data_IF_389048317085
#
_entry.id   IF_389048317085
#
_cell.length_a   1.000
_cell.length_b   1.000
_cell.length_c   1.000
_cell.angle_alpha   90.00
_cell.angle_beta   90.00
_cell.angle_gamma   90.00
#
_symmetry.space_group_name_H-M   'P 1'
#
loop_
_entity.id
_entity.type
_entity.pdbx_description
1 polymer ?
#
# COMPACT_ATOMS: atom_id res chain seq x y z
N UNK A 1 -13.62 -11.71 -37.49
CA UNK A 1 -14.03 -12.38 -36.52
C UNK A 1 -13.40 -13.26 -35.48
N UNK A 2 -12.12 -14.46 -35.69
CA UNK A 2 -10.98 -15.19 -35.49
C UNK A 2 -10.06 -14.00 -34.09
N UNK A 3 -9.71 -12.56 -34.54
CA UNK A 3 -8.89 -11.79 -33.73
C UNK A 3 -9.71 -11.68 -32.48
N UNK A 4 -11.42 -11.49 -32.40
CA UNK A 4 -12.10 -11.35 -31.17
C UNK A 4 -11.90 -12.80 -30.21
N UNK A 5 -11.83 -13.55 -30.74
CA UNK A 5 -11.82 -14.88 -29.59
C UNK A 5 -10.45 -14.83 -28.70
N UNK A 6 -9.24 -14.40 -29.48
CA UNK A 6 -7.74 -14.44 -29.27
C UNK A 6 -7.98 -13.13 -27.80
N UNK A 7 -8.69 -11.78 -28.39
CA UNK A 7 -8.94 -10.76 -27.43
C UNK A 7 -9.46 -10.92 -26.09
N UNK A 8 -9.97 -11.41 -26.03
CA UNK A 8 -11.28 -12.11 -24.68
C UNK A 8 -10.83 -12.74 -23.34
N UNK A 9 -9.51 -13.75 -23.67
CA UNK A 9 -9.07 -14.22 -22.84
C UNK A 9 -7.73 -13.29 -22.26
N UNK A 10 -6.38 -12.75 -23.26
CA UNK A 10 -5.69 -11.86 -23.28
C UNK A 10 -6.19 -10.93 -21.99
N UNK A 11 -7.75 -10.40 -22.26
CA UNK A 11 -7.67 -9.08 -21.40
C UNK A 11 -7.98 -9.58 -20.20
N UNK A 12 -9.03 -10.56 -19.81
CA UNK A 12 -9.39 -11.56 -18.89
C UNK A 12 -7.78 -11.80 -17.79
N UNK A 13 -7.19 -12.31 -18.76
CA UNK A 13 -5.87 -12.59 -18.08
C UNK A 13 -4.58 -11.69 -17.54
N UNK A 14 -5.19 -9.89 -18.75
CA UNK A 14 -4.45 -9.01 -17.92
C UNK A 14 -5.14 -8.30 -16.46
N UNK A 15 -6.43 -8.32 -16.68
CA UNK A 15 -6.96 -8.01 -15.50
C UNK A 15 -7.26 -8.81 -14.14
N UNK A 16 -6.72 -10.36 -14.45
CA UNK A 16 -6.75 -11.34 -13.52
C UNK A 16 -5.24 -10.66 -12.72
N UNK A 17 -4.55 -10.45 -13.48
CA UNK A 17 -2.70 -9.80 -13.16
C UNK A 17 -2.60 -9.22 -12.52
N UNK A 18 -3.75 -8.22 -12.63
CA UNK A 18 -3.83 -6.59 -12.36
C UNK A 18 -4.22 -6.65 -10.93
N UNK A 19 -5.81 -7.51 -10.60
CA UNK A 19 -6.23 -7.76 -9.64
C UNK A 19 -5.47 -8.81 -8.63
N UNK A 20 -4.32 -8.78 -8.36
CA UNK A 20 -3.25 -9.50 -7.71
C UNK A 20 -2.07 -8.52 -7.15
N UNK A 21 -2.49 -7.35 -7.55
CA UNK A 21 -1.92 -6.15 -6.92
C UNK A 21 -2.37 -5.56 -5.84
N UNK A 22 -1.52 -5.93 -4.34
CA UNK A 22 -2.42 -5.68 -3.15
C UNK A 22 -3.74 -6.76 -2.67
N UNK A 23 -3.35 -7.79 -2.58
CA UNK A 23 -4.28 -8.94 -2.09
C UNK A 23 -3.90 -9.37 -0.64
N UNK A 24 -4.93 -9.11 -0.06
CA UNK A 24 -4.61 -9.59 1.83
C UNK A 24 -5.28 -10.94 1.78
N UNK A 25 -4.69 -11.92 2.17
CA UNK A 25 -5.16 -13.17 2.69
C UNK A 25 -4.79 -13.45 4.05
N UNK A 26 -5.11 -14.56 4.87
CA UNK A 26 -4.50 -15.11 5.85
C UNK A 26 -2.68 -15.75 5.61
N UNK A 27 -1.69 -15.55 6.19
CA UNK A 27 -0.49 -16.45 5.88
C UNK A 27 0.14 -16.99 6.87
N UNK A 28 0.74 -17.84 6.58
CA UNK A 28 1.31 -18.61 7.75
C UNK A 28 2.79 -18.69 7.78
N UNK A 29 3.70 -18.98 8.50
CA UNK A 29 4.91 -18.66 7.87
C UNK A 29 5.57 -19.92 7.14
N UNK A 30 6.72 -20.19 6.55
CA UNK A 30 7.16 -20.25 6.02
C UNK A 30 7.53 -21.88 6.12
N UNK A 31 7.58 -22.90 5.68
CA UNK A 31 8.18 -24.05 5.99
C UNK A 31 9.32 -23.91 7.25
N UNK A 32 8.81 -25.22 8.03
CA UNK A 32 10.28 -24.95 9.37
C UNK A 32 10.68 -23.40 9.58
N UNK A 33 9.86 -22.44 9.34
CA UNK A 33 10.38 -20.97 10.42
C UNK A 33 8.89 -20.88 11.25
N UNK A 34 9.41 -20.64 12.51
CA UNK A 34 8.24 -19.79 13.53
C UNK A 34 7.44 -18.56 13.57
N UNK A 35 6.70 -18.39 14.17
CA UNK A 35 6.43 -16.40 14.60
C UNK A 35 7.65 -15.82 15.46
N UNK A 36 7.79 -14.48 15.21
CA UNK A 36 8.80 -14.00 16.25
C UNK A 36 8.52 -14.60 17.67
N UNK A 37 9.39 -14.30 17.92
CA UNK A 37 9.32 -14.94 19.83
C UNK A 37 8.65 -13.93 20.30
N UNK A 38 8.09 -13.79 21.78
CA UNK A 38 7.82 -12.77 22.22
C UNK A 38 8.10 -11.63 22.85
N UNK A 39 7.95 -10.23 22.82
CA UNK A 39 8.40 -8.89 22.81
C UNK A 39 9.37 -9.16 24.29
N UNK A 40 10.20 -8.35 24.21
CA UNK A 40 10.56 -8.07 25.58
C UNK A 40 10.18 -8.22 26.67
N UNK A 41 10.00 -8.77 28.05
CA UNK A 41 8.91 -8.11 29.09
C UNK A 41 7.71 -9.07 28.75
N UNK A 42 7.27 -9.91 27.40
CA UNK A 42 6.32 -10.43 27.67
C UNK A 42 6.25 -11.88 27.95
N UNK A 43 5.32 -12.55 28.35
CA UNK A 43 5.03 -13.79 28.56
C UNK A 43 4.73 -14.57 26.98
N UNK A 44 3.75 -13.52 26.43
CA UNK A 44 2.74 -13.73 25.76
C UNK A 44 3.68 -13.54 24.24
N UNK A 45 3.69 -14.55 23.15
CA UNK A 45 4.06 -14.30 22.02
C UNK A 45 3.04 -14.02 21.15
N UNK A 46 2.55 -12.89 20.04
CA UNK A 46 1.51 -12.89 19.36
C UNK A 46 0.95 -13.88 17.99
N UNK A 47 -0.01 -13.59 18.04
CA UNK A 47 -0.24 -14.30 16.69
C UNK A 47 -0.02 -13.82 15.22
N UNK A 48 -0.42 -14.43 14.52
CA UNK A 48 -0.07 -14.54 12.87
C UNK A 48 -1.13 -12.34 13.00
N UNK A 49 -2.12 -12.73 12.77
CA UNK A 49 -3.19 -11.65 12.79
C UNK A 49 -2.83 -10.41 13.83
N UNK A 50 -2.60 -10.48 15.14
CA UNK A 50 -2.42 -9.30 16.11
C UNK A 50 -0.70 -8.93 15.59
N UNK A 51 0.01 -9.73 14.91
CA UNK A 51 1.87 -9.43 14.26
C UNK A 51 1.36 -8.18 12.93
N UNK A 52 0.00 -8.21 12.46
CA UNK A 52 -0.22 -7.91 10.97
C UNK A 52 -1.18 -6.54 11.52
N UNK A 53 -1.69 -6.42 12.71
CA UNK A 53 -2.34 -5.37 13.28
C UNK A 53 -1.64 -4.08 13.07
N UNK A 54 -2.05 -2.93 12.40
CA UNK A 54 -1.37 -2.03 12.05
C UNK A 54 -2.00 -0.95 13.74
N UNK A 55 -0.33 -0.73 14.12
CA UNK A 55 -0.58 0.33 15.71
C UNK A 55 -1.43 1.74 15.42
N UNK A 56 -1.62 2.94 16.66
CA UNK A 56 -2.13 3.76 16.13
C UNK A 56 -1.19 4.50 15.32
N UNK A 57 -0.09 4.53 15.65
CA UNK A 57 0.66 5.43 14.71
C UNK A 57 1.41 4.43 13.73
N UNK A 58 1.26 3.65 13.20
CA UNK A 58 2.39 2.95 12.53
C UNK A 58 1.65 3.80 10.70
N UNK A 59 0.60 4.16 10.91
CA UNK A 59 -0.07 4.89 9.88
C UNK A 59 -1.17 5.97 9.85
N UNK A 60 -0.21 7.10 10.78
CA UNK A 60 -1.41 8.35 11.29
C UNK A 60 -1.94 8.93 10.35
N UNK A 61 -2.56 9.53 10.36
CA UNK A 61 -3.48 10.43 8.95
C UNK A 61 -2.48 11.76 9.25
N UNK A 62 -2.20 12.04 7.76
CA UNK A 62 -1.76 13.58 7.04
C UNK A 62 -2.50 14.67 7.74
N UNK A 63 -2.76 15.57 9.18
CA UNK A 63 -2.75 16.71 8.99
C UNK A 63 -2.95 17.56 8.09
N UNK A 64 -3.81 17.26 7.04
CA UNK A 64 -3.78 18.55 5.87
C UNK A 64 -4.10 19.73 6.61
N UNK A 65 -3.37 20.72 7.19
CA UNK A 65 -2.71 22.14 6.65
C UNK A 65 -3.65 22.54 5.62
N UNK A 66 -4.96 22.79 6.04
CA UNK A 66 -5.96 22.77 4.50
C UNK A 66 -5.98 23.39 3.54
N UNK A 67 -5.32 22.75 2.35
CA UNK A 67 -4.90 22.92 1.21
C UNK A 67 -5.91 21.54 0.07
N UNK A 68 -7.48 20.95 0.56
CA UNK A 68 -8.16 20.25 0.05
C UNK A 68 -7.81 19.89 -1.65
N UNK A 69 -7.37 21.65 -2.53
CA UNK A 69 -6.99 21.35 -3.51
C UNK A 69 -5.84 21.97 -4.16
N UNK A 70 -5.33 22.04 -4.93
CA UNK A 70 -3.97 22.52 -5.60
C UNK A 70 -5.32 23.94 -5.96
N UNK A 71 -4.54 25.13 -5.21
CA UNK A 71 -5.00 26.48 -5.77
C UNK A 71 -3.47 27.08 -6.45
N UNK A 72 -3.80 27.88 -7.44
CA UNK A 72 -3.04 28.89 -8.20
C UNK A 72 -2.12 29.43 -6.93
N UNK A 73 -1.05 29.29 -7.00
CA UNK A 73 0.14 30.13 -6.18
C UNK A 73 0.11 30.95 -6.99
N UNK A 74 0.48 32.23 -6.32
CA UNK A 74 0.95 33.69 -6.92
C UNK A 74 2.19 33.36 -7.25
N UNK A 75 2.38 34.11 -8.41
CA UNK A 75 3.64 34.58 -9.14
C UNK A 75 4.93 35.00 -7.71
N UNK A 76 6.15 34.26 -8.21
CA UNK A 76 7.47 34.71 -7.22
C UNK A 76 7.75 35.83 -7.45
N UNK A 77 7.46 36.91 -6.53
CA UNK A 77 7.63 37.92 -6.77
C UNK A 77 9.23 38.22 -6.78
N UNK A 78 10.54 37.14 -6.49
CA UNK A 78 11.52 37.10 -7.06
C UNK A 78 11.96 36.15 -8.01
N UNK A 79 11.51 36.03 -8.59
CA UNK A 79 11.68 35.43 -9.74
C UNK A 79 12.10 36.85 -11.15
N UNK A 80 13.13 37.63 -10.96
CA UNK A 80 13.97 38.64 -11.57
C UNK A 80 14.71 38.41 -12.78
N UNK A 81 14.74 38.94 -13.91
CA UNK A 81 15.56 38.63 -14.76
C UNK A 81 16.52 38.61 -14.26
N UNK A 82 17.97 38.02 -15.13
CA UNK A 82 19.34 38.47 -14.88
C UNK A 82 20.13 39.57 -15.43
N UNK A 83 21.05 40.44 -15.01
CA UNK A 83 21.71 41.67 -15.43
C UNK A 83 22.89 41.65 -16.73
#
# INVERSE_FOLDING_TARGET
MRLWHLATPALLGLAALAAACGQRSDIEPLANQALPPAPYGSETQPSAEELLEMETLAAPQRSVELRRRSEERADDPFDLPPE
#
